data_IF_085131573664
#
_entry.id   IF_085131573664
#
_cell.length_a   1.000
_cell.length_b   1.000
_cell.length_c   1.000
_cell.angle_alpha   90.00
_cell.angle_beta   90.00
_cell.angle_gamma   90.00
#
_symmetry.space_group_name_H-M   'P 1'
#
loop_
_entity.id
_entity.type
_entity.pdbx_description
1 polymer ?
#
# COMPACT_ATOMS: atom_id res chain seq x y z
N UNK A 1 -62.34 -48.68 -17.80
CA UNK A 1 -63.10 -47.27 -18.63
C UNK A 1 -63.02 -46.49 -17.10
N UNK A 2 -62.47 -45.20 -17.10
CA UNK A 2 -62.11 -44.10 -18.06
C UNK A 2 -60.66 -43.48 -17.18
N UNK A 3 -59.34 -42.92 -17.86
CA UNK A 3 -58.33 -42.37 -17.39
C UNK A 3 -59.49 -41.23 -17.75
N UNK A 4 -59.66 -40.22 -16.73
CA UNK A 4 -60.47 -38.72 -17.31
C UNK A 4 -59.14 -37.62 -17.33
N UNK A 5 -58.80 -37.20 -18.35
CA UNK A 5 -57.92 -36.13 -19.15
C UNK A 5 -58.24 -34.74 -18.02
N UNK A 6 -57.23 -34.17 -17.51
CA UNK A 6 -56.93 -32.62 -17.52
C UNK A 6 -58.28 -32.08 -17.86
N UNK A 7 -58.00 -30.43 -16.97
CA UNK A 7 -58.27 -29.02 -18.00
C UNK A 7 -56.55 -28.81 -17.63
N UNK A 8 -56.32 -28.58 -18.68
CA UNK A 8 -54.85 -27.80 -18.74
C UNK A 8 -54.98 -26.05 -19.03
N UNK A 9 -56.07 -25.51 -18.88
CA UNK A 9 -56.84 -24.39 -18.89
C UNK A 9 -56.39 -23.40 -17.77
N UNK A 10 -55.94 -23.40 -16.67
CA UNK A 10 -55.53 -22.50 -15.73
C UNK A 10 -54.20 -21.90 -15.98
N UNK A 11 -53.61 -22.51 -16.66
CA UNK A 11 -52.18 -21.78 -17.04
C UNK A 11 -52.31 -20.19 -18.03
N UNK A 12 -53.06 -20.34 -18.70
CA UNK A 12 -52.97 -19.64 -20.26
C UNK A 12 -54.11 -17.84 -19.38
N UNK A 13 -54.11 -17.71 -18.60
CA UNK A 13 -54.76 -16.38 -18.15
C UNK A 13 -53.83 -15.26 -17.37
N UNK A 14 -52.72 -15.26 -17.60
CA UNK A 14 -52.08 -14.34 -16.78
C UNK A 14 -51.35 -13.49 -18.01
N UNK A 15 -51.66 -13.49 -19.18
CA UNK A 15 -50.78 -12.79 -20.47
C UNK A 15 -51.85 -11.65 -20.81
N UNK A 16 -52.54 -10.90 -19.98
CA UNK A 16 -53.36 -10.07 -20.78
C UNK A 16 -53.31 -8.69 -19.19
N UNK A 17 -52.47 -8.19 -18.92
CA UNK A 17 -52.16 -6.64 -18.12
C UNK A 17 -51.24 -5.76 -18.61
N UNK A 18 -51.84 -4.80 -19.16
CA UNK A 18 -50.58 -4.01 -20.05
C UNK A 18 -50.27 -3.10 -18.89
N UNK A 19 -48.82 -2.65 -18.94
CA UNK A 19 -48.06 -1.46 -18.65
C UNK A 19 -47.67 -1.64 -17.37
N UNK A 20 -46.46 -2.28 -16.94
CA UNK A 20 -45.76 -1.71 -15.59
C UNK A 20 -44.68 -1.32 -16.55
N UNK A 21 -44.66 -0.09 -16.67
CA UNK A 21 -43.40 0.86 -17.34
C UNK A 21 -42.30 0.29 -16.30
N UNK A 22 -41.24 -0.57 -16.60
CA UNK A 22 -40.05 -0.25 -16.09
C UNK A 22 -39.12 0.89 -16.15
N UNK A 23 -39.11 1.28 -15.01
CA UNK A 23 -38.66 2.70 -14.62
C UNK A 23 -37.13 2.24 -14.90
N UNK A 24 -36.35 2.53 -16.01
CA UNK A 24 -35.08 2.61 -16.07
C UNK A 24 -34.37 3.75 -15.16
N UNK A 25 -33.58 3.67 -13.24
CA UNK A 25 -32.77 4.34 -13.48
C UNK A 25 -31.35 4.57 -13.87
N UNK A 26 -31.38 4.93 -15.42
CA UNK A 26 -30.67 4.64 -16.17
C UNK A 26 -29.48 6.15 -17.03
N UNK A 27 -30.21 7.43 -16.11
CA UNK A 27 -28.88 7.97 -16.56
C UNK A 27 -28.06 8.82 -15.70
N UNK A 28 -29.64 9.78 -14.78
CA UNK A 28 -28.90 10.38 -13.65
C UNK A 28 -27.61 9.83 -12.76
N UNK A 29 -27.77 8.38 -12.43
CA UNK A 29 -26.75 7.63 -11.80
C UNK A 29 -24.85 7.53 -12.36
N UNK A 30 -25.12 8.00 -13.17
CA UNK A 30 -23.79 7.22 -14.40
C UNK A 30 -22.71 8.35 -13.68
N UNK A 31 -22.87 9.61 -13.93
CA UNK A 31 -21.75 10.54 -13.47
C UNK A 31 -21.46 10.45 -12.33
N UNK A 32 -22.43 10.52 -10.89
CA UNK A 32 -21.77 10.43 -10.22
C UNK A 32 -21.06 9.23 -9.83
N UNK A 33 -21.64 8.42 -9.75
CA UNK A 33 -21.14 6.67 -9.49
C UNK A 33 -19.65 6.93 -10.47
N UNK A 34 -19.41 7.45 -11.61
CA UNK A 34 -18.14 8.00 -12.44
C UNK A 34 -17.31 8.57 -10.94
N UNK A 35 -17.60 9.81 -10.99
CA UNK A 35 -16.73 10.65 -9.35
C UNK A 35 -16.48 10.08 -8.59
N UNK A 36 -17.53 9.60 -8.39
CA UNK A 36 -17.10 7.98 -6.59
C UNK A 36 -16.11 7.54 -7.13
N UNK A 37 -15.87 6.58 -8.17
CA UNK A 37 -14.72 6.11 -9.12
C UNK A 37 -13.75 6.37 -9.05
N UNK A 38 -13.70 7.62 -9.75
CA UNK A 38 -12.12 8.45 -9.59
C UNK A 38 -11.54 8.90 -8.33
N UNK A 39 -12.39 8.72 -7.02
CA UNK A 39 -12.34 9.59 -5.61
C UNK A 39 -11.58 8.40 -5.42
N UNK A 40 -12.36 7.27 -5.19
CA UNK A 40 -12.26 5.86 -4.52
C UNK A 40 -10.75 5.30 -5.22
N UNK A 41 -10.42 5.84 -6.34
CA UNK A 41 -8.96 5.28 -6.75
C UNK A 41 -7.80 6.46 -6.52
N UNK A 42 -8.48 7.05 -6.47
CA UNK A 42 -7.44 7.88 -6.07
C UNK A 42 -7.34 8.29 -4.30
N UNK A 43 -8.22 7.86 -3.47
CA UNK A 43 -7.88 7.07 -2.37
C UNK A 43 -7.21 6.08 -2.17
N UNK A 44 -7.31 4.93 -3.14
CA UNK A 44 -6.46 3.57 -2.97
C UNK A 44 -5.31 4.03 -3.63
N UNK A 45 -4.96 4.47 -4.61
CA UNK A 45 -3.19 4.91 -4.73
C UNK A 45 -2.58 5.85 -3.38
N UNK A 46 -3.40 6.62 -2.66
CA UNK A 46 -2.74 7.43 -1.62
C UNK A 46 -2.72 6.28 -0.60
N UNK A 47 -3.31 5.54 0.01
CA UNK A 47 -3.28 4.36 0.70
C UNK A 47 -2.43 3.41 0.36
N UNK A 48 -2.01 2.99 -0.39
CA UNK A 48 -0.89 1.88 -1.01
C UNK A 48 0.37 2.80 -1.07
N UNK A 49 0.61 4.19 -1.43
CA UNK A 49 1.93 5.19 -1.35
C UNK A 49 2.22 4.64 0.46
N UNK A 50 1.21 5.55 1.42
CA UNK A 50 1.05 5.50 2.37
C UNK A 50 1.95 4.06 3.30
N UNK A 51 1.10 2.76 2.83
CA UNK A 51 1.57 1.45 3.44
C UNK A 51 2.87 1.53 2.77
N UNK A 52 3.44 1.56 1.56
CA UNK A 52 4.70 1.35 0.94
C UNK A 52 5.70 1.99 2.04
N UNK A 53 5.70 3.30 2.31
CA UNK A 53 6.65 4.35 2.98
C UNK A 53 6.55 3.63 4.79
N UNK A 54 4.86 3.56 5.00
CA UNK A 54 5.23 2.53 6.15
C UNK A 54 6.13 1.51 6.43
N UNK A 55 5.88 0.61 5.63
CA UNK A 55 6.53 -0.69 5.57
C UNK A 55 8.44 -0.14 5.50
N UNK A 56 8.60 0.64 4.91
CA UNK A 56 10.01 1.11 4.98
C UNK A 56 10.88 1.42 5.72
N UNK A 57 9.71 2.73 7.02
CA UNK A 57 9.79 2.83 8.21
C UNK A 57 10.16 1.50 8.88
N UNK A 58 9.77 0.67 8.77
CA UNK A 58 9.43 -0.75 9.81
C UNK A 58 10.29 -1.40 9.23
N UNK A 59 10.89 -1.50 8.20
CA UNK A 59 12.53 -2.23 7.73
C UNK A 59 13.95 -1.59 8.49
N UNK A 60 13.17 -0.27 8.51
CA UNK A 60 14.72 1.11 8.40
C UNK A 60 14.52 0.91 10.42
N UNK A 61 13.75 0.84 11.04
CA UNK A 61 13.70 0.54 12.29
C UNK A 61 14.10 -1.12 12.39
N UNK A 62 13.86 -1.98 12.28
CA UNK A 62 14.67 -3.84 11.87
C UNK A 62 15.67 -3.39 12.12
N UNK A 63 15.96 -3.13 10.63
CA UNK A 63 17.69 -3.21 10.16
C UNK A 63 18.32 -2.19 10.39
N UNK A 64 18.11 -1.06 11.12
CA UNK A 64 19.11 0.22 11.78
C UNK A 64 18.93 1.05 12.83
N UNK A 65 17.78 0.92 13.53
CA UNK A 65 17.47 1.72 14.55
C UNK A 65 17.92 0.62 15.57
N UNK A 66 16.77 -0.89 15.75
CA UNK A 66 17.07 -1.49 17.00
C UNK A 66 18.74 -2.07 17.49
N UNK A 67 19.48 -2.43 16.13
CA UNK A 67 20.76 -2.47 16.40
C UNK A 67 21.76 -1.65 17.07
N UNK A 68 21.24 -0.52 16.04
CA UNK A 68 22.04 0.55 16.45
C UNK A 68 21.60 1.19 18.26
N UNK A 69 20.48 0.53 18.86
CA UNK A 69 19.98 1.39 19.81
C UNK A 69 20.81 0.38 20.69
N UNK A 70 20.55 -1.08 20.38
CA UNK A 70 20.93 -2.07 21.42
C UNK A 70 23.12 -2.24 21.49
N UNK A 71 23.34 -1.59 20.64
CA UNK A 71 24.85 -1.24 20.28
C UNK A 71 25.77 -0.05 21.04
N UNK A 72 24.82 1.29 21.06
CA UNK A 72 25.33 2.56 21.04
C UNK A 72 24.56 3.01 22.36
N UNK A 73 23.21 2.80 22.23
CA UNK A 73 22.25 3.38 23.50
C UNK A 73 21.55 4.59 23.36
N UNK A 74 22.31 5.17 21.89
CA UNK A 74 21.34 6.70 22.03
C UNK A 74 20.78 6.82 21.01
N UNK A 75 19.52 6.67 21.22
CA UNK A 75 18.10 6.68 20.58
C UNK A 75 17.99 7.68 19.53
N UNK A 76 18.19 8.84 20.28
CA UNK A 76 18.28 10.18 19.22
C UNK A 76 19.05 10.15 17.55
N UNK A 77 20.56 9.64 17.94
CA UNK A 77 21.41 8.70 16.59
C UNK A 77 21.13 7.82 16.04
N UNK A 78 20.52 6.89 17.03
CA UNK A 78 20.01 5.81 15.63
C UNK A 78 18.90 6.22 14.78
N UNK A 79 17.86 6.57 15.25
CA UNK A 79 16.58 7.57 14.44
C UNK A 79 17.07 7.77 13.79
N UNK A 80 18.21 9.36 13.77
CA UNK A 80 18.89 10.43 12.66
C UNK A 80 19.27 9.03 11.77
N UNK A 81 20.03 8.14 11.99
CA UNK A 81 20.88 7.02 11.16
C UNK A 81 19.54 6.82 10.47
N UNK A 82 18.73 6.08 11.31
CA UNK A 82 17.89 4.83 10.15
C UNK A 82 16.86 5.83 9.01
N UNK A 83 16.78 7.43 9.34
CA UNK A 83 16.34 7.93 8.46
C UNK A 83 16.96 8.62 7.47
N UNK A 84 18.39 8.52 7.74
CA UNK A 84 19.53 9.54 6.64
C UNK A 84 20.18 8.60 5.83
N UNK A 85 20.80 7.13 6.52
CA UNK A 85 21.31 6.05 5.83
C UNK A 85 20.98 5.74 4.53
N UNK A 86 21.80 5.73 3.43
CA UNK A 86 21.19 5.14 2.28
C UNK A 86 20.44 3.62 1.88
N UNK A 87 19.22 3.51 0.99
CA UNK A 87 18.74 2.05 0.74
C UNK A 87 19.69 1.33 0.97
N UNK A 88 19.11 -0.11 1.30
CA UNK A 88 20.04 -1.26 1.36
C UNK A 88 21.75 -1.35 2.04
N UNK A 89 21.97 0.10 2.95
CA UNK A 89 22.97 -0.15 3.66
C UNK A 89 22.04 -0.15 5.41
N UNK A 90 22.33 -1.84 5.64
CA UNK A 90 22.25 -1.80 7.22
C UNK A 90 23.13 -1.26 8.69
N UNK A 91 22.87 -1.64 9.54
CA UNK A 91 23.75 -1.05 10.64
C UNK A 91 25.28 -1.62 10.56
N UNK A 92 25.24 -2.97 10.69
CA UNK A 92 26.39 -3.50 10.12
C UNK A 92 27.32 -3.15 9.35
N UNK A 93 26.79 -2.77 8.00
CA UNK A 93 27.37 -2.16 6.98
C UNK A 93 28.09 -0.99 6.95
N UNK A 94 27.15 0.04 7.58
CA UNK A 94 27.07 1.24 7.92
C UNK A 94 28.27 1.07 9.16
N UNK A 95 28.24 0.47 10.11
CA UNK A 95 29.52 0.43 11.46
C UNK A 95 30.82 0.15 9.77
N UNK A 96 31.05 -0.68 9.23
CA UNK A 96 32.48 -1.34 8.63
C UNK A 96 32.37 -0.20 7.85
N UNK A 97 31.38 0.64 6.95
CA UNK A 97 31.81 1.44 5.81
C UNK A 97 32.32 3.00 6.73
N UNK A 98 31.80 3.36 7.95
CA UNK A 98 32.83 3.75 8.76
C UNK A 98 33.88 3.74 9.16
N UNK A 99 34.25 2.30 9.90
CA UNK A 99 35.42 2.04 10.74
C UNK A 99 36.63 1.52 9.78
N UNK A 100 36.78 1.16 8.61
CA UNK A 100 37.46 0.20 7.65
C UNK A 100 37.21 0.37 6.28
N UNK A 101 36.11 1.14 5.36
CA UNK A 101 36.09 0.87 4.41
C UNK A 101 37.27 0.55 3.41
N UNK A 102 36.22 -0.72 2.59
CA UNK A 102 37.15 -1.22 1.84
C UNK A 102 37.63 -0.61 0.43
N UNK A 103 38.69 -1.01 -0.15
CA UNK A 103 38.94 -0.68 -1.34
C UNK A 103 37.69 -1.51 -2.57
N UNK A 104 37.55 0.00 -3.28
CA UNK A 104 36.29 -0.94 -4.61
C UNK A 104 34.82 -0.71 -4.02
N UNK A 105 34.90 -0.58 -2.75
CA UNK A 105 33.46 0.15 -2.02
C UNK A 105 33.06 1.41 -3.16
N UNK A 106 32.28 1.07 -3.56
CA UNK A 106 30.71 2.20 -4.41
C UNK A 106 31.25 3.27 -3.51
N UNK A 107 31.90 4.33 -4.01
CA UNK A 107 32.15 5.84 -3.48
C UNK A 107 31.27 6.73 -3.19
N UNK A 108 30.16 6.57 -4.35
CA UNK A 108 28.94 7.48 -3.58
C UNK A 108 28.52 6.84 -2.50
N UNK A 109 28.07 5.33 -2.48
CA UNK A 109 27.47 5.35 -0.87
C UNK A 109 28.44 5.82 0.26
N UNK A 110 29.67 5.47 -0.04
CA UNK A 110 30.51 5.87 1.00
C UNK A 110 30.49 7.39 1.12
N UNK A 111 30.21 8.13 0.39
CA UNK A 111 30.14 10.08 0.66
C UNK A 111 28.63 10.09 1.05
N UNK A 112 27.87 9.34 0.88
CA UNK A 112 25.99 9.71 1.11
C UNK A 112 26.47 9.05 2.87
N UNK A 113 27.07 7.35 2.96
CA UNK A 113 26.85 7.18 4.38
C UNK A 113 28.20 8.36 5.18
N UNK A 114 29.05 8.86 4.91
CA UNK A 114 29.84 9.54 5.34
C UNK A 114 28.77 11.37 5.72
N UNK A 115 28.15 11.43 5.13
CA UNK A 115 27.17 12.66 4.90
C UNK A 115 26.24 12.70 6.20
N UNK A 116 25.68 11.32 6.21
CA UNK A 116 24.62 11.02 7.05
C UNK A 116 25.31 10.87 8.05
N UNK A 117 26.31 10.20 8.77
CA UNK A 117 27.11 10.00 9.53
C UNK A 117 27.47 11.51 10.55
N UNK A 118 27.91 12.79 9.73
CA UNK A 118 28.30 14.06 10.20
C UNK A 118 26.75 14.85 10.78
N UNK A 119 25.52 14.45 9.94
CA UNK A 119 24.42 15.35 10.20
C UNK A 119 23.94 14.56 11.09
N UNK A 120 24.30 13.08 11.98
CA UNK A 120 23.83 12.40 12.87
C UNK A 120 24.09 12.31 14.11
N UNK A 121 25.81 12.34 14.16
CA UNK A 121 26.74 12.01 15.04
C UNK A 121 27.33 13.32 15.21
N UNK A 122 26.88 14.65 16.36
CA UNK A 122 27.66 15.42 16.30
C UNK A 122 28.57 15.58 17.88
#
# INVERSE_FOLDING_TARGET
>A
MTLRILPLALILACLAAPGASAAEPAAENRGELQNRIEQLEKQIRELKELREKQQQKDVRAHEIQEPCIATVGMREVCSCLAENLPMGVDFAAYVRMVSAPKEGADERVLEMVKAARERCVK
#
